data_IF_294543719820
#
_entry.id   IF_294543719820
#
_cell.length_a   1.000
_cell.length_b   1.000
_cell.length_c   1.000
_cell.angle_alpha   90.00
_cell.angle_beta   90.00
_cell.angle_gamma   90.00
#
_symmetry.space_group_name_H-M   'P 1'
#
loop_
_entity.id
_entity.type
_entity.pdbx_description
1 polymer ?
#
# COMPACT_ATOMS: atom_id res chain seq x y z
N UNK A 1 -3.09 35.22 13.83
CA UNK A 1 -4.12 34.22 12.94
C UNK A 1 -3.65 32.73 13.17
N UNK A 2 -5.18 31.78 12.91
CA UNK A 2 -4.93 30.77 12.94
C UNK A 2 -4.91 30.20 11.79
N UNK A 3 -3.70 29.04 11.18
CA UNK A 3 -3.37 28.69 10.22
C UNK A 3 -3.95 27.52 9.65
N UNK A 4 -4.98 27.73 8.61
CA UNK A 4 -5.46 26.53 7.90
C UNK A 4 -5.16 25.48 6.74
N UNK A 5 -5.63 24.54 6.19
CA UNK A 5 -4.76 23.55 5.80
C UNK A 5 -5.02 24.12 4.17
N UNK A 6 -5.67 25.00 3.60
CA UNK A 6 -5.67 25.54 2.64
C UNK A 6 -4.13 26.73 2.51
N UNK A 7 -4.60 27.21 3.97
CA UNK A 7 -2.78 28.13 3.98
C UNK A 7 -1.84 27.45 3.37
N UNK A 8 -0.97 25.95 3.84
CA UNK A 8 -0.75 25.11 4.25
C UNK A 8 0.01 24.90 2.41
N UNK A 9 -1.00 24.51 1.66
CA UNK A 9 -1.46 24.08 0.30
C UNK A 9 -0.82 25.30 -0.22
N UNK A 10 -1.61 26.80 -0.31
CA UNK A 10 -0.84 27.95 -0.85
C UNK A 10 0.58 27.97 -0.87
N UNK A 11 0.64 28.23 0.61
CA UNK A 11 2.40 28.16 0.69
C UNK A 11 3.48 27.14 -0.05
N UNK A 12 2.76 26.06 -0.61
CA UNK A 12 3.78 25.27 -1.47
C UNK A 12 3.76 25.27 -2.85
N UNK A 13 2.14 25.27 -3.17
CA UNK A 13 1.99 24.89 -4.48
C UNK A 13 3.10 25.77 -5.56
N UNK A 14 3.56 26.67 -5.56
CA UNK A 14 4.22 27.31 -7.07
C UNK A 14 5.89 26.08 -6.60
N UNK A 15 6.54 25.95 -5.45
CA UNK A 15 7.95 25.59 -5.17
C UNK A 15 7.78 23.67 -5.23
N UNK A 16 6.23 23.56 -5.08
CA UNK A 16 6.11 21.82 -5.18
C UNK A 16 6.13 21.82 -6.49
N UNK A 17 5.63 22.62 -7.42
CA UNK A 17 5.11 22.37 -9.04
C UNK A 17 6.66 22.55 -9.35
N UNK A 18 7.68 22.94 -9.06
CA UNK A 18 9.20 23.39 -9.61
C UNK A 18 9.87 22.08 -8.94
N UNK A 19 9.81 21.76 -8.17
CA UNK A 19 10.58 20.55 -7.74
C UNK A 19 9.69 19.19 -8.33
N UNK A 20 8.48 19.32 -8.54
CA UNK A 20 8.03 18.12 -9.19
C UNK A 20 8.10 18.58 -10.70
N UNK A 21 8.52 19.33 -11.27
CA UNK A 21 9.14 19.69 -12.89
C UNK A 21 10.53 19.17 -12.72
N UNK A 22 11.32 19.29 -11.67
CA UNK A 22 12.97 19.02 -11.56
C UNK A 22 12.63 17.31 -11.48
N UNK A 23 11.89 16.52 -10.60
CA UNK A 23 11.82 15.22 -10.44
C UNK A 23 11.27 14.38 -11.70
N UNK A 24 10.67 15.16 -12.26
CA UNK A 24 10.37 14.78 -14.39
C UNK A 24 11.37 14.89 -14.89
N UNK A 25 12.73 15.62 -14.83
CA UNK A 25 13.25 16.35 -15.83
C UNK A 25 14.52 14.99 -15.33
N UNK A 26 14.64 14.70 -14.53
CA UNK A 26 15.20 13.46 -13.39
C UNK A 26 15.04 12.01 -13.61
N UNK A 27 13.95 11.40 -13.28
CA UNK A 27 13.08 10.26 -13.75
C UNK A 27 13.26 10.01 -14.99
N UNK A 28 12.74 11.08 -16.13
CA UNK A 28 12.90 10.87 -17.59
C UNK A 28 11.96 9.80 -18.04
N UNK A 29 10.40 8.99 -17.11
CA UNK A 29 9.87 8.37 -17.31
C UNK A 29 10.71 7.34 -16.56
N UNK A 30 11.61 6.42 -16.07
CA UNK A 30 12.04 5.39 -15.72
C UNK A 30 11.85 4.82 -14.95
N UNK A 31 11.48 3.75 -14.54
CA UNK A 31 11.33 2.27 -13.61
C UNK A 31 11.97 3.44 -12.01
N UNK A 32 11.08 2.70 -11.03
CA UNK A 32 11.52 3.15 -10.07
C UNK A 32 11.15 1.99 -9.01
N UNK A 33 12.29 1.95 -7.51
CA UNK A 33 12.10 1.02 -6.83
C UNK A 33 12.23 1.76 -5.00
N UNK A 34 11.52 1.28 -4.13
CA UNK A 34 11.51 1.75 -2.81
C UNK A 34 11.89 0.73 -1.86
N UNK A 35 12.94 1.07 -1.02
CA UNK A 35 13.24 0.30 0.26
C UNK A 35 13.13 1.28 1.22
N UNK A 36 12.09 1.01 2.17
CA UNK A 36 11.87 1.48 3.40
C UNK A 36 13.06 0.98 4.56
N UNK A 37 13.32 0.29 4.29
CA UNK A 37 13.87 -1.16 5.57
C UNK A 37 15.47 -0.22 5.28
N UNK A 38 15.82 0.04 4.31
CA UNK A 38 17.21 0.92 3.99
C UNK A 38 16.47 2.08 2.93
N UNK A 39 16.10 3.56 3.79
CA UNK A 39 15.07 4.63 3.29
C UNK A 39 16.58 4.63 1.93
N UNK A 40 15.88 4.13 1.05
CA UNK A 40 16.31 4.66 -0.58
C UNK A 40 15.10 4.38 -1.71
N UNK A 41 14.97 5.21 -2.23
CA UNK A 41 13.93 5.47 -3.44
C UNK A 41 15.10 5.84 -4.15
N UNK A 42 14.97 4.95 -5.58
CA UNK A 42 15.95 4.96 -7.09
C UNK A 42 15.14 4.87 -7.97
N UNK A 43 15.71 5.35 -8.90
CA UNK A 43 14.92 6.00 -10.24
C UNK A 43 15.92 5.06 -10.84
N UNK A 44 15.10 4.22 -11.65
CA UNK A 44 16.50 3.30 -12.84
C UNK A 44 16.95 3.48 -14.01
N UNK A 45 16.93 5.41 -14.54
CA UNK A 45 17.54 5.74 -15.64
C UNK A 45 19.04 5.13 -15.74
N UNK A 46 19.37 5.63 -17.05
CA UNK A 46 20.82 4.95 -17.34
C UNK A 46 21.95 5.64 -16.47
N UNK A 47 22.20 6.48 -15.54
CA UNK A 47 23.03 6.97 -14.08
C UNK A 47 21.66 6.89 -12.95
N UNK A 48 21.68 5.75 -12.31
CA UNK A 48 20.34 5.70 -11.14
C UNK A 48 20.55 6.89 -10.26
N UNK A 49 19.40 7.22 -9.99
CA UNK A 49 19.36 8.29 -8.82
C UNK A 49 18.78 7.85 -7.74
N UNK A 50 19.33 7.99 -6.55
CA UNK A 50 18.90 7.13 -5.26
C UNK A 50 18.67 8.73 -4.12
N UNK A 51 17.29 8.81 -3.76
CA UNK A 51 17.07 9.96 -2.77
C UNK A 51 16.15 9.08 -1.73
N UNK A 52 16.05 10.19 -0.54
CA UNK A 52 15.59 9.77 0.62
C UNK A 52 14.06 10.05 1.13
N UNK A 53 13.65 8.61 0.84
CA UNK A 53 12.21 8.49 1.08
C UNK A 53 11.49 8.52 1.99
N UNK A 54 10.27 9.41 2.49
CA UNK A 54 9.51 9.90 4.03
C UNK A 54 7.87 9.44 3.38
N UNK A 55 7.83 8.40 4.21
CA UNK A 55 6.32 7.78 3.88
C UNK A 55 5.35 8.78 4.66
N UNK A 56 4.45 9.74 3.95
CA UNK A 56 3.26 9.96 4.61
C UNK A 56 2.33 9.81 5.24
N UNK A 57 1.88 8.41 3.91
CA UNK A 57 0.17 7.63 4.41
C UNK A 57 0.24 6.99 3.25
N UNK A 58 -1.53 6.58 3.38
CA UNK A 58 -1.69 5.58 2.19
C UNK A 58 -3.01 5.91 1.82
N UNK A 59 -3.85 6.47 1.22
CA UNK A 59 -5.02 6.47 0.35
C UNK A 59 -5.44 5.45 -0.79
N UNK A 60 -6.52 4.57 0.18
CA UNK A 60 -6.56 3.25 0.02
C UNK A 60 -8.44 3.74 -0.78
N UNK A 61 -8.37 3.30 -2.15
CA UNK A 61 -9.53 3.51 -2.87
C UNK A 61 -10.63 2.55 -2.32
N UNK A 62 -10.57 1.11 -1.89
CA UNK A 62 -10.92 -0.09 -1.48
C UNK A 62 -11.60 0.27 -0.20
N UNK A 63 -10.50 0.73 1.10
CA UNK A 63 -11.32 1.14 1.88
C UNK A 63 -12.37 2.48 2.39
N UNK A 64 -11.73 3.35 1.16
CA UNK A 64 -12.46 4.55 1.08
C UNK A 64 -11.91 5.55 2.08
N UNK A 65 -10.56 5.48 2.69
CA UNK A 65 -9.77 6.33 3.66
C UNK A 65 -8.36 6.59 3.24
N UNK A 66 -8.29 7.71 3.83
CA UNK A 66 -6.21 8.08 4.04
C UNK A 66 -5.77 7.52 5.65
N UNK A 67 -4.65 6.83 5.33
CA UNK A 67 -4.27 6.72 6.58
C UNK A 67 -2.78 7.18 7.02
N UNK A 68 -2.65 8.30 7.59
CA UNK A 68 -1.23 8.63 7.90
C UNK A 68 -0.46 7.54 8.82
N UNK A 69 1.14 7.85 7.87
CA UNK A 69 2.01 6.32 8.76
C UNK A 69 2.36 6.59 10.14
N UNK A 70 2.37 7.51 10.88
CA UNK A 70 1.80 7.66 12.08
C UNK A 70 1.26 6.65 12.62
N UNK A 71 0.01 6.25 12.47
CA UNK A 71 -0.65 5.41 13.01
C UNK A 71 -0.60 3.75 13.20
N UNK A 72 0.40 3.10 12.70
CA UNK A 72 1.25 2.54 12.71
C UNK A 72 3.05 2.08 12.74
N UNK A 73 3.37 3.01 13.93
CA UNK A 73 4.79 3.50 13.87
C UNK A 73 5.80 1.69 14.22
N UNK A 74 6.87 1.89 14.10
CA UNK A 74 7.54 0.57 14.57
C UNK A 74 8.04 -0.66 13.20
N UNK A 75 7.41 -0.54 11.71
CA UNK A 75 7.41 -1.22 11.53
C UNK A 75 8.25 -0.53 10.40
N UNK A 76 8.74 1.03 10.03
CA UNK A 76 9.44 1.47 9.78
C UNK A 76 10.55 1.89 10.56
N UNK A 77 12.07 2.23 9.89
CA UNK A 77 12.78 3.24 10.37
C UNK A 77 12.23 4.76 10.93
N UNK A 78 12.88 5.34 12.00
CA UNK A 78 12.11 6.69 12.53
C UNK A 78 11.72 7.62 11.49
N UNK A 79 13.26 7.56 10.71
CA UNK A 79 13.59 8.77 9.47
C UNK A 79 12.61 8.39 8.67
N UNK A 80 11.94 7.29 8.56
CA UNK A 80 11.04 7.10 6.83
C UNK A 80 9.63 7.95 7.47
N UNK A 81 9.08 7.78 8.81
CA UNK A 81 8.08 8.79 9.32
C UNK A 81 8.18 9.81 9.81
N UNK A 82 9.21 10.65 9.68
CA UNK A 82 9.69 11.77 10.67
C UNK A 82 8.75 12.74 9.97
N UNK A 83 8.57 12.81 8.64
CA UNK A 83 7.95 13.59 8.12
C UNK A 83 6.15 14.28 8.22
N UNK A 84 6.01 12.72 8.09
CA UNK A 84 4.62 12.58 8.66
C UNK A 84 4.18 13.53 10.32
N UNK A 85 5.28 12.92 11.50
CA UNK A 85 5.01 13.39 12.44
C UNK A 85 4.83 15.08 13.05
N UNK A 86 6.27 15.12 11.81
CA UNK A 86 6.13 16.47 11.68
C UNK A 86 5.14 17.28 11.29
N UNK A 87 4.28 16.48 10.17
CA UNK A 87 3.22 17.37 10.14
C UNK A 87 1.95 17.29 10.82
N UNK A 88 2.16 16.66 11.74
CA UNK A 88 1.18 16.02 13.11
C UNK A 88 1.66 16.93 14.23
N UNK A 89 2.96 17.34 14.49
CA UNK A 89 2.92 17.80 15.60
C UNK A 89 2.81 19.74 14.93
N UNK A 90 3.15 19.54 13.70
CA UNK A 90 2.99 21.26 13.40
C UNK A 90 0.90 20.86 13.25
N UNK A 91 0.54 20.18 12.71
CA UNK A 91 -0.77 19.99 12.77
C UNK A 91 -1.38 20.79 13.85
N UNK A 92 -1.22 20.18 14.84
CA UNK A 92 -1.30 20.06 16.42
C UNK A 92 -1.67 21.54 16.71
N UNK A 93 -0.06 22.22 17.07
CA UNK A 93 0.05 23.74 17.23
C UNK A 93 -0.99 24.42 16.11
N UNK A 94 -1.45 24.59 15.05
CA UNK A 94 -2.03 24.92 14.45
C UNK A 94 -3.61 25.10 14.55
N UNK A 95 -4.23 23.76 15.27
CA UNK A 95 -5.35 23.08 15.40
C UNK A 95 -6.08 22.60 14.01
N UNK A 96 -5.29 21.96 13.16
CA UNK A 96 -5.54 22.01 11.59
C UNK A 96 -5.80 20.47 12.03
N UNK A 97 -7.25 19.99 12.04
CA UNK A 97 -7.51 18.16 12.13
C UNK A 97 -7.15 17.37 10.96
N UNK A 98 -6.88 17.46 10.00
CA UNK A 98 -6.98 17.12 9.28
C UNK A 98 -5.01 16.36 9.18
N UNK A 99 -3.96 17.39 10.15
CA UNK A 99 -3.02 16.84 10.10
C UNK A 99 -2.88 16.58 11.49
N UNK A 100 -3.91 15.52 11.95
CA UNK A 100 -4.13 15.64 13.15
C UNK A 100 -4.73 14.22 13.86
N UNK A 101 -5.74 14.00 12.60
CA UNK A 101 -6.66 12.27 12.88
C UNK A 101 -6.09 11.99 11.92
N UNK A 102 -5.73 10.92 12.58
CA UNK A 102 -5.20 8.67 11.88
C UNK A 102 -5.59 8.62 10.69
N UNK A 103 -6.77 8.62 10.50
CA UNK A 103 -7.77 8.42 9.14
C UNK A 103 -8.45 9.00 8.75
N UNK A 104 -8.97 9.64 7.93
CA UNK A 104 -9.53 10.77 7.08
C UNK A 104 -10.73 9.70 5.93
N UNK A 105 -11.64 10.05 5.95
CA UNK A 105 -12.12 9.30 4.76
C UNK A 105 -11.77 10.41 3.79
N UNK A 106 -12.04 9.37 2.32
CA UNK A 106 -11.84 9.86 1.25
C UNK A 106 -12.32 10.94 0.53
N UNK A 107 -11.52 12.05 -0.01
CA UNK A 107 -12.18 13.11 -0.35
C UNK A 107 -11.67 13.08 -1.96
N UNK A 108 -12.04 13.92 -3.24
CA UNK A 108 -11.17 13.81 -4.27
C UNK A 108 -10.00 15.15 -3.94
N UNK A 109 -8.96 14.33 -4.44
CA UNK A 109 -7.32 15.29 -4.09
C UNK A 109 -7.10 15.27 -2.54
N UNK A 110 -7.83 14.40 -1.51
CA UNK A 110 -7.77 14.88 -0.44
C UNK A 110 -5.95 14.44 -0.24
N UNK A 111 -5.54 12.88 -0.79
CA UNK A 111 -3.95 12.51 -0.14
C UNK A 111 -2.86 13.69 -1.04
N UNK A 112 -3.12 14.41 -2.14
CA UNK A 112 -2.43 15.43 -2.68
C UNK A 112 -2.63 16.29 -2.09
N UNK A 113 -3.87 17.23 -1.35
CA UNK A 113 -3.85 18.42 -0.70
C UNK A 113 -2.90 17.92 0.52
N UNK A 114 -2.99 17.14 1.48
CA UNK A 114 -1.94 16.54 2.64
C UNK A 114 -0.66 16.46 1.91
N UNK A 115 -0.67 15.89 1.03
CA UNK A 115 0.74 16.53 0.98
C UNK A 115 1.19 17.54 0.38
N UNK A 116 0.46 18.40 0.22
CA UNK A 116 1.35 19.49 -0.48
C UNK A 116 1.19 20.82 0.62
N UNK A 117 0.12 20.45 2.04
CA UNK A 117 0.34 20.91 3.46
C UNK A 117 2.25 20.42 4.62
N UNK A 118 2.10 19.11 3.89
CA UNK A 118 3.09 18.30 4.46
C UNK A 118 4.53 18.70 3.90
N UNK A 119 4.76 19.03 3.08
CA UNK A 119 5.78 19.85 1.74
C UNK A 119 6.32 21.57 2.81
N UNK A 120 4.84 22.20 3.20
CA UNK A 120 5.02 23.24 4.07
C UNK A 120 5.85 23.14 4.99
N UNK A 121 5.56 21.94 5.74
CA UNK A 121 5.98 21.82 7.07
C UNK A 121 6.82 21.33 7.44
N UNK A 122 7.52 20.34 6.61
CA UNK A 122 8.47 19.62 5.98
C UNK A 122 9.85 20.35 5.60
N UNK A 123 9.58 20.86 4.42
CA UNK A 123 10.78 21.22 3.56
C UNK A 123 11.01 20.42 2.36
N UNK A 124 10.43 19.59 2.64
CA UNK A 124 10.69 18.43 1.33
C UNK A 124 9.91 18.78 0.03
N UNK A 125 9.63 19.27 -0.68
CA UNK A 125 8.97 19.52 -1.63
C UNK A 125 8.57 18.81 -2.89
N UNK A 126 9.56 18.09 -3.22
CA UNK A 126 9.22 16.52 -4.25
C UNK A 126 8.38 15.42 -3.54
N UNK A 127 7.21 14.74 -4.14
CA UNK A 127 7.37 14.02 -3.58
C UNK A 127 6.62 12.76 -4.87
N UNK A 128 6.00 11.10 -4.55
CA UNK A 128 6.25 10.00 -5.31
C UNK A 128 5.05 9.64 -5.33
N UNK A 129 3.75 9.17 -6.39
CA UNK A 129 2.85 7.90 -5.34
C UNK A 129 3.20 6.57 -5.95
N UNK A 130 3.63 5.98 -5.01
CA UNK A 130 3.65 4.70 -5.20
C UNK A 130 2.78 3.84 -5.10
N UNK A 131 2.42 3.00 -6.05
CA UNK A 131 1.28 2.19 -6.02
C UNK A 131 1.28 0.51 -5.47
N UNK A 132 1.33 0.34 -4.30
CA UNK A 132 1.15 -0.87 -3.67
C UNK A 132 0.64 -2.03 -3.52
N UNK A 133 -0.11 -1.98 -4.53
CA UNK A 133 -1.26 -3.14 -5.45
C UNK A 133 -2.92 -2.83 -4.55
N UNK A 134 -3.61 -3.60 -5.00
CA UNK A 134 -5.07 -3.80 -5.12
C UNK A 134 -5.48 -2.44 -4.23
N UNK A 135 -5.47 -1.54 -5.08
CA UNK A 135 -6.22 -0.13 -4.83
C UNK A 135 -5.64 0.91 -3.66
N UNK A 136 -4.66 0.53 -2.93
CA UNK A 136 -3.91 1.49 -1.94
C UNK A 136 -2.32 2.17 -2.71
N UNK A 137 -1.83 3.12 -2.50
CA UNK A 137 -1.03 4.06 -2.92
C UNK A 137 -0.64 5.03 -1.68
N UNK A 138 0.46 4.49 -1.81
CA UNK A 138 1.39 5.24 -0.93
C UNK A 138 2.34 6.53 -1.04
N UNK A 139 1.63 7.82 -0.79
CA UNK A 139 2.47 8.59 -0.67
C UNK A 139 3.58 9.02 0.12
N UNK A 140 4.54 9.45 -1.17
CA UNK A 140 6.01 9.47 -0.29
C UNK A 140 6.14 10.84 -0.72
N UNK A 141 7.27 11.79 0.42
CA UNK A 141 8.32 12.57 0.27
C UNK A 141 9.42 12.32 -0.15
N UNK A 142 10.31 12.83 -1.22
CA UNK A 142 11.63 13.04 -1.47
C UNK A 142 12.22 13.36 -1.68
N UNK A 143 13.41 13.32 -1.29
CA UNK A 143 14.91 14.27 -1.00
C UNK A 143 15.76 13.72 -1.04
N UNK A 144 16.98 14.34 -2.07
CA UNK A 144 18.30 14.84 -2.39
C UNK A 144 19.10 16.03 -2.61
N UNK A 145 20.31 15.51 -3.17
CA UNK A 145 21.09 16.82 -3.73
C UNK A 145 21.18 16.73 -4.96
N UNK A 146 20.16 15.98 -5.66
CA UNK A 146 19.85 16.09 -7.28
C UNK A 146 18.53 16.48 -7.91
N UNK A 147 17.77 16.64 -6.34
CA UNK A 147 17.00 17.29 -6.46
C UNK A 147 16.97 19.07 -6.09
N UNK A 148 18.22 19.61 -6.10
CA UNK A 148 18.66 20.48 -5.34
C UNK A 148 17.71 21.54 -6.75
N UNK A 149 17.59 22.84 -6.73
CA UNK A 149 17.02 23.87 -7.65
C UNK A 149 18.11 25.02 -7.83
N UNK A 150 19.01 24.99 -8.50
CA UNK A 150 19.29 26.08 -8.96
C UNK A 150 18.73 27.82 -8.98
N UNK A 151 19.79 28.33 -9.28
CA UNK A 151 19.36 30.29 -8.94
C UNK A 151 17.98 29.95 -9.43
N UNK A 152 16.64 30.69 -9.10
CA UNK A 152 15.99 31.68 -9.64
C UNK A 152 15.73 31.84 -11.22
N UNK A 153 14.86 31.68 -12.37
CA UNK A 153 15.14 32.36 -13.19
C UNK A 153 13.54 32.79 -13.56
N UNK A 154 13.66 33.99 -14.50
CA UNK A 154 12.30 34.01 -14.30
C UNK A 154 11.39 33.44 -15.55
N UNK A 155 12.15 33.19 -16.32
CA UNK A 155 11.55 32.01 -17.51
C UNK A 155 10.69 30.90 -16.71
N UNK A 156 11.54 29.96 -15.76
CA UNK A 156 11.08 28.79 -15.01
C UNK A 156 9.75 29.14 -13.96
N UNK A 157 10.14 30.27 -13.32
CA UNK A 157 8.88 30.84 -12.45
C UNK A 157 8.12 31.59 -12.89
N UNK A 158 7.60 31.84 -13.98
CA UNK A 158 6.39 32.19 -15.14
C UNK A 158 5.51 30.88 -15.39
N UNK A 159 6.41 29.42 -15.85
CA UNK A 159 6.13 28.49 -16.35
C UNK A 159 5.03 27.71 -15.24
N UNK A 160 6.31 27.33 -13.92
CA UNK A 160 5.92 27.38 -12.55
C UNK A 160 4.48 27.61 -12.43
N UNK A 161 4.28 29.13 -11.81
CA UNK A 161 3.09 29.69 -11.76
C UNK A 161 1.96 29.59 -12.86
N UNK A 162 2.14 29.50 -14.26
CA UNK A 162 1.07 29.17 -14.94
C UNK A 162 0.86 27.72 -14.90
N UNK A 163 1.63 26.71 -15.16
CA UNK A 163 1.28 25.18 -14.79
C UNK A 163 0.66 24.81 -13.55
N UNK A 164 0.61 25.41 -12.22
CA UNK A 164 0.52 25.26 -10.69
C UNK A 164 -1.05 25.81 -10.49
N UNK A 165 -1.38 26.92 -11.76
CA UNK A 165 -2.84 27.43 -12.16
C UNK A 165 -3.98 26.75 -12.39
N UNK A 166 -3.31 25.88 -13.56
CA UNK A 166 -4.19 24.65 -14.01
C UNK A 166 -4.75 23.61 -13.30
N UNK A 167 -4.10 23.41 -12.10
CA UNK A 167 -4.33 22.49 -11.18
C UNK A 167 -5.70 23.15 -10.57
N UNK A 168 -6.13 23.95 -9.98
CA UNK A 168 -7.34 24.50 -9.67
C UNK A 168 -6.87 24.54 -7.93
N UNK A 169 -5.37 23.96 -7.63
CA UNK A 169 -5.62 23.85 -6.11
C UNK A 169 -5.22 24.97 -5.04
N UNK A 170 -4.71 25.94 -5.75
CA UNK A 170 -4.40 26.95 -4.91
C UNK A 170 -5.82 28.52 -5.29
N UNK A 171 -5.89 28.55 -4.03
CA UNK A 171 -7.01 29.33 -3.76
C UNK A 171 -6.53 30.98 -3.56
N UNK A 172 -5.61 31.11 -2.83
CA UNK A 172 -5.03 32.57 -2.36
C UNK A 172 -3.50 32.11 -2.72
N UNK A 173 -3.86 32.78 -4.49
CA UNK A 173 -2.62 33.61 -5.31
C UNK A 173 -1.34 34.19 -4.54
N UNK A 174 -1.80 35.57 -3.81
CA UNK A 174 -1.41 36.37 -3.39
C UNK A 174 -0.18 36.16 -2.58
N UNK A 175 -0.72 34.78 -1.18
CA UNK A 175 0.27 34.12 -0.65
C UNK A 175 0.94 32.61 -1.03
N UNK A 176 0.32 32.83 -2.04
CA UNK A 176 1.30 31.49 -2.80
C UNK A 176 2.32 32.34 -3.54
N UNK A 177 2.41 33.64 -4.17
CA UNK A 177 3.74 33.89 -4.69
C UNK A 177 4.30 34.60 -3.91
N UNK A 178 3.98 34.82 -2.62
CA UNK A 178 4.55 35.80 -1.72
C UNK A 178 5.74 34.21 -0.85
N UNK A 179 5.06 33.21 -0.85
CA UNK A 179 5.96 31.92 -0.03
C UNK A 179 6.51 31.64 -1.37
N UNK A 180 6.69 31.36 -2.63
CA UNK A 180 7.30 31.33 -3.28
C UNK A 180 8.46 32.14 -3.98
N UNK A 181 8.44 33.14 -3.76
CA UNK A 181 9.90 34.32 -3.81
C UNK A 181 10.49 33.87 -2.46
N UNK A 182 9.76 34.25 -1.57
CA UNK A 182 10.70 33.44 -0.16
C UNK A 182 11.54 32.05 -0.15
N UNK A 183 10.79 31.11 -0.53
CA UNK A 183 11.71 29.55 -0.70
C UNK A 183 12.46 29.17 -1.59
N UNK A 184 12.20 30.50 -2.75
CA UNK A 184 13.38 30.93 -4.16
C UNK A 184 14.37 31.82 -3.80
N UNK A 185 14.35 32.54 -2.75
CA UNK A 185 15.32 33.65 -2.52
C UNK A 185 15.29 34.63 -3.57
N UNK A 186 14.19 34.57 -4.26
CA UNK A 186 13.72 35.90 -5.15
C UNK A 186 12.95 37.40 -4.22
N UNK A 187 13.43 38.14 -4.48
CA UNK A 187 13.12 39.61 -4.62
C UNK A 187 10.99 39.83 -4.63
N UNK A 188 10.43 40.41 -3.96
CA UNK A 188 9.33 40.33 -4.25
C UNK A 188 8.84 42.10 -3.65
N UNK A 189 8.15 42.60 -4.72
CA UNK A 189 7.77 43.96 -3.93
C UNK A 189 6.14 44.08 -4.54
N UNK A 190 5.28 44.53 -3.60
CA UNK A 190 4.10 44.66 -3.73
C UNK A 190 3.87 46.48 -4.39
N UNK A 191 2.88 46.96 -5.20
CA UNK A 191 2.89 48.17 -5.69
C UNK A 191 1.61 48.33 -5.10
N UNK A 192 0.55 47.60 -5.09
CA UNK A 192 -0.77 47.13 -4.44
C UNK A 192 -1.55 45.91 -4.04
N UNK A 193 -2.60 45.76 -3.43
CA UNK A 193 -3.37 44.08 -4.23
C UNK A 193 -3.40 43.75 -5.49
N UNK A 194 -3.51 44.34 -6.20
CA UNK A 194 -3.75 44.55 -7.83
C UNK A 194 -1.84 43.88 -8.65
N UNK A 195 -0.89 44.54 -7.86
CA UNK A 195 -0.18 43.90 -8.88
C UNK A 195 1.41 43.75 -7.98
N UNK A 196 2.07 42.95 -8.21
CA UNK A 196 3.38 42.24 -7.55
C UNK A 196 4.57 42.61 -8.53
N UNK A 197 5.87 42.81 -8.38
CA UNK A 197 6.50 42.56 -9.21
C UNK A 197 7.77 41.52 -8.28
N UNK A 198 8.10 40.36 -9.09
CA UNK A 198 9.14 39.07 -8.60
C UNK A 198 10.62 39.50 -9.37
N UNK A 199 11.39 40.13 -8.82
CA UNK A 199 12.55 39.76 -9.12
C UNK A 199 13.54 38.78 -9.19
N UNK A 200 14.25 38.32 -10.01
CA UNK A 200 15.65 37.14 -9.74
C UNK A 200 16.84 37.44 -10.30
N UNK A 201 17.81 36.70 -10.76
CA UNK A 201 18.97 37.35 -11.16
C UNK A 201 19.13 37.55 -12.56
N UNK A 202 18.17 37.23 -13.35
CA UNK A 202 18.19 37.11 -14.48
C UNK A 202 16.80 38.00 -15.08
N UNK A 203 16.36 38.37 -14.42
CA UNK A 203 15.19 39.76 -15.09
C UNK A 203 13.85 39.69 -13.33
N UNK A 204 13.21 40.21 -14.17
CA UNK A 204 11.35 40.19 -13.24
C UNK A 204 10.19 39.94 -14.00
N UNK A 205 9.66 39.54 -13.42
CA UNK A 205 7.87 39.36 -13.61
C UNK A 205 7.15 39.85 -12.75
N UNK A 206 6.18 40.82 -13.80
CA UNK A 206 5.15 41.15 -12.97
C UNK A 206 3.69 40.95 -13.14
N UNK A 207 3.20 40.40 -11.82
CA UNK A 207 1.90 40.14 -11.73
C UNK A 207 0.36 40.98 -11.38
N UNK A 208 -0.24 39.97 -12.13
CA UNK A 208 -1.44 41.14 -12.27
C UNK A 208 -2.55 40.11 -11.58
N UNK A 209 -3.14 40.79 -10.70
CA UNK A 209 -3.99 40.44 -9.59
C UNK A 209 -6.02 41.06 -9.93
N UNK A 210 -6.67 39.91 -10.25
CA UNK A 210 -7.94 40.32 -10.25
C UNK A 210 -8.73 39.26 -9.33
N UNK A 211 -9.26 40.16 -8.53
CA UNK A 211 -10.03 39.26 -6.80
C UNK A 211 -9.11 38.56 -6.00
N UNK A 212 -7.85 38.69 -6.27
CA UNK A 212 -6.89 37.88 -5.57
C UNK A 212 -6.08 36.73 -5.81
N UNK A 213 -6.63 36.46 -7.64
CA UNK A 213 -6.10 35.85 -8.20
C UNK A 213 -5.65 36.18 -9.39
N UNK A 214 -4.09 35.74 -9.80
CA UNK A 214 -3.47 35.58 -10.69
C UNK A 214 -3.98 36.18 -12.17
N UNK A 215 -4.15 37.19 -13.11
CA UNK A 215 -4.78 37.26 -14.08
C UNK A 215 -3.90 37.87 -15.45
N UNK A 216 -2.76 38.04 -15.04
CA UNK A 216 -1.17 38.11 -15.96
C UNK A 216 -0.34 38.06 -15.41
N UNK A 217 1.08 37.49 -15.99
CA UNK A 217 2.30 37.62 -15.78
C UNK A 217 3.11 38.00 -17.00
N UNK A 218 4.06 39.33 -16.99
CA UNK A 218 4.67 40.02 -18.07
C UNK A 218 6.13 39.84 -17.76
N UNK A 219 6.60 40.41 -18.67
CA UNK A 219 8.21 40.87 -18.27
C UNK A 219 8.24 42.27 -17.68
N UNK A 220 8.85 42.32 -16.53
CA UNK A 220 9.21 43.68 -15.98
C UNK A 220 11.01 44.22 -15.70
N UNK A 221 10.83 45.10 -15.27
CA UNK A 221 12.36 46.00 -14.88
C UNK A 221 12.30 45.78 -13.57
N UNK A 222 13.77 45.19 -13.01
CA UNK A 222 14.00 44.35 -11.90
C UNK A 222 13.85 45.65 -10.70
N UNK A 223 13.73 45.27 -9.65
CA UNK A 223 13.53 46.04 -8.70
C UNK A 223 14.13 45.81 -7.19
N UNK A 224 15.33 44.69 -7.14
CA UNK A 224 15.91 44.59 -6.79
C UNK A 224 17.63 44.68 -7.26
N UNK A 225 18.57 44.64 -6.09
CA UNK A 225 19.87 44.64 -6.75
C UNK A 225 20.59 43.48 -6.58
N UNK A 226 21.71 42.82 -6.84
CA UNK A 226 22.11 41.54 -6.01
C UNK A 226 22.38 41.26 -5.16
N UNK A 227 23.02 42.61 -4.61
CA UNK A 227 23.40 42.04 -2.90
C UNK A 227 21.97 41.87 -2.31
N UNK A 228 20.81 42.10 -2.36
CA UNK A 228 19.90 42.21 -1.60
C UNK A 228 18.92 40.47 -2.16
N UNK A 229 19.34 40.23 -3.55
CA UNK A 229 18.92 38.88 -3.91
C UNK A 229 20.12 37.82 -3.61
N UNK A 230 21.30 38.49 -2.78
CA UNK A 230 21.68 37.59 -1.81
C UNK A 230 21.96 36.74 -0.89
N UNK A 231 21.23 38.35 -0.27
CA UNK A 231 20.72 37.98 1.09
C UNK A 231 19.37 37.06 1.30
N UNK A 232 18.48 37.44 0.06
CA UNK A 232 17.52 36.62 0.05
C UNK A 232 17.19 35.29 -0.04
N UNK A 233 18.86 34.96 -1.03
CA UNK A 233 18.66 33.51 -1.21
C UNK A 233 19.97 33.03 -0.32
N UNK A 234 20.76 33.22 0.70
CA UNK A 234 20.56 33.08 1.79
C UNK A 234 19.60 32.78 2.77
N UNK A 235 18.44 33.49 2.70
CA UNK A 235 17.73 33.37 4.03
C UNK A 235 16.68 31.95 4.03
N UNK A 236 16.87 31.85 2.74
CA UNK A 236 15.88 30.75 1.47
C UNK A 236 16.60 29.02 2.03
N UNK A 237 18.21 29.54 2.15
CA UNK A 237 18.92 28.31 2.57
C UNK A 237 18.86 27.86 3.97
N UNK A 238 18.74 29.22 5.01
CA UNK A 238 18.93 29.05 6.59
C UNK A 238 17.50 28.32 6.61
N UNK A 239 16.26 28.97 6.25
CA UNK A 239 15.18 28.47 6.09
C UNK A 239 15.32 26.68 6.07
N UNK A 240 15.47 27.01 4.71
CA UNK A 240 15.06 25.56 4.72
C UNK A 240 16.14 24.43 5.11
N UNK A 241 17.46 24.58 5.86
CA UNK A 241 18.33 23.99 6.95
C UNK A 241 17.37 23.90 8.44
N UNK A 242 16.82 25.37 8.62
CA UNK A 242 16.45 24.89 10.00
C UNK A 242 15.15 24.35 10.01
N UNK A 243 14.44 24.00 8.79
CA UNK A 243 13.24 23.07 8.70
C UNK A 243 13.91 21.27 8.75
N UNK A 244 15.04 21.38 7.80
CA UNK A 244 15.84 19.89 8.24
C UNK A 244 16.15 19.61 9.24
N UNK A 245 17.02 20.80 9.53
CA UNK A 245 17.29 20.41 11.64
C UNK A 245 16.25 20.11 12.69
N UNK A 246 15.05 20.93 12.15
CA UNK A 246 13.48 20.59 12.90
C UNK A 246 13.08 18.88 12.86
N UNK A 247 13.45 18.53 11.39
CA UNK A 247 12.91 17.07 11.42
C UNK A 247 13.97 15.97 11.38
N UNK A 248 15.39 16.61 11.94
CA UNK A 248 16.05 15.50 12.42
C UNK A 248 16.02 15.56 14.27
N UNK A 249 15.50 16.30 14.81
CA UNK A 249 14.70 16.39 16.14
C UNK A 249 13.26 15.37 16.07
N UNK A 250 12.30 15.36 15.17
CA UNK A 250 11.36 14.96 14.88
C UNK A 250 11.80 13.12 15.07
N UNK A 251 12.81 12.64 14.33
CA UNK A 251 13.36 11.75 14.57
C UNK A 251 13.42 10.78 15.85
N UNK A 252 13.72 11.62 16.79
CA UNK A 252 13.83 11.29 18.02
C UNK A 252 12.79 10.55 18.70
N UNK A 253 11.11 11.61 18.16
CA UNK A 253 10.14 11.76 18.84
C UNK A 253 9.84 10.67 18.15
N UNK A 254 9.67 10.35 16.66
CA UNK A 254 9.40 9.31 16.35
C UNK A 254 10.02 7.74 16.84
N UNK A 255 10.95 8.00 17.23
CA UNK A 255 11.87 6.72 17.70
C UNK A 255 11.08 6.17 19.53
N UNK A 256 10.67 6.78 20.46
CA UNK A 256 10.29 7.14 21.72
C UNK A 256 8.94 6.35 21.22
N UNK A 257 7.86 7.28 20.14
CA UNK A 257 6.30 6.74 19.95
C UNK A 257 6.52 5.19 19.54
N UNK A 258 7.44 5.02 18.26
CA UNK A 258 7.79 3.87 17.76
C UNK A 258 7.84 2.81 19.05
N UNK A 259 8.68 3.08 19.83
CA UNK A 259 8.98 2.09 21.13
C UNK A 259 7.59 1.84 21.93
N UNK A 260 7.03 2.83 22.22
CA UNK A 260 5.82 3.29 23.06
C UNK A 260 4.39 2.11 22.44
N UNK A 261 4.17 2.04 20.76
CA UNK A 261 3.56 1.65 20.22
C UNK A 261 3.70 0.14 20.26
N UNK A 262 4.94 -0.55 19.99
CA UNK A 262 5.86 -1.70 19.86
C UNK A 262 5.50 -2.58 21.52
N UNK A 263 5.66 -1.97 22.67
CA UNK A 263 5.57 -2.30 23.62
C UNK A 263 3.98 -2.35 23.87
N UNK A 264 2.76 -1.68 23.54
CA UNK A 264 2.07 -1.59 23.67
C UNK A 264 1.12 -2.51 22.91
N UNK A 265 1.84 -3.07 21.61
CA UNK A 265 0.99 -4.32 20.68
C UNK A 265 1.78 -5.46 21.45
N UNK A 266 3.22 -5.63 21.78
CA UNK A 266 3.54 -6.94 22.15
C UNK A 266 2.76 -7.43 23.48
N UNK A 267 2.07 -6.26 24.56
CA UNK A 267 1.41 -6.63 25.76
C UNK A 267 0.02 -6.74 25.63
N UNK A 268 -0.75 -6.27 24.41
CA UNK A 268 -2.20 -6.60 23.83
C UNK A 268 -1.91 -7.99 23.38
N UNK A 269 -0.77 -8.49 22.72
CA UNK A 269 -0.82 -9.72 21.86
C UNK A 269 -0.65 -10.47 23.47
N UNK A 270 0.40 -10.96 23.98
CA UNK A 270 0.22 -11.33 25.18
C UNK A 270 -1.20 -11.74 26.30
N UNK A 271 -1.28 -10.52 26.30
CA UNK A 271 -3.21 -10.31 27.02
C UNK A 271 -3.50 -11.53 26.38
N UNK A 272 -4.17 -11.26 25.04
CA UNK A 272 -5.20 -12.06 24.00
C UNK A 272 -4.55 -13.17 24.22
N UNK A 273 -3.52 -13.69 24.04
CA UNK A 273 -2.86 -15.19 24.02
C UNK A 273 -3.18 -15.92 25.33
N UNK A 274 -3.26 -15.10 26.59
CA UNK A 274 -3.68 -15.63 27.95
C UNK A 274 -4.88 -15.81 27.95
N UNK A 275 -5.74 -14.92 27.18
CA UNK A 275 -7.17 -15.22 27.48
C UNK A 275 -7.34 -16.03 26.45
N UNK A 276 -7.06 -16.36 25.51
CA UNK A 276 -7.23 -17.67 24.45
C UNK A 276 -7.20 -18.61 25.13
N UNK A 277 -5.64 -18.67 26.22
CA UNK A 277 -5.26 -19.97 26.63
C UNK A 277 -6.52 -20.54 27.86
N UNK A 278 -6.89 -19.23 28.51
CA UNK A 278 -7.84 -19.22 29.65
C UNK A 278 -9.34 -20.08 29.02
N UNK A 279 -9.71 -19.76 27.86
CA UNK A 279 -10.74 -19.71 27.24
C UNK A 279 -10.78 -21.50 26.80
N UNK A 280 -9.28 -21.23 26.16
CA UNK A 280 -9.41 -22.92 25.62
C UNK A 280 -9.23 -23.94 27.20
N UNK A 281 -8.69 -23.38 27.70
CA UNK A 281 -8.96 -24.13 28.92
C UNK A 281 -10.12 -24.94 29.88
N UNK A 282 -10.89 -23.18 29.67
CA UNK A 282 -12.21 -23.64 30.41
C UNK A 282 -13.32 -24.50 29.28
N UNK A 283 -12.88 -24.20 27.89
CA UNK A 283 -13.51 -25.51 26.69
C UNK A 283 -12.91 -26.68 27.25
N UNK A 284 -11.77 -26.86 27.38
CA UNK A 284 -11.55 -28.61 27.72
C UNK A 284 -11.93 -28.82 28.76
N UNK A 285 -12.51 -27.94 29.76
CA UNK A 285 -13.00 -28.62 31.42
C UNK A 285 -14.62 -28.93 31.25
N UNK A 286 -14.92 -27.47 30.34
CA UNK A 286 -16.13 -28.21 29.98
C UNK A 286 -16.70 -29.09 29.11
N UNK A 287 -15.68 -30.04 28.16
CA UNK A 287 -15.52 -31.30 27.24
C UNK A 287 -15.95 -32.48 28.66
N UNK A 288 -14.44 -31.83 29.45
CA UNK A 288 -14.41 -32.88 30.46
C UNK A 288 -15.56 -33.26 31.01
N UNK A 289 -16.62 -32.15 31.89
CA UNK A 289 -17.66 -32.17 32.47
C UNK A 289 -18.86 -32.90 31.63
N UNK A 290 -18.76 -32.39 30.56
CA UNK A 290 -19.96 -33.07 29.41
C UNK A 290 -20.05 -34.83 29.21
N UNK A 291 -18.14 -35.24 29.11
CA UNK A 291 -18.56 -36.38 29.10
C UNK A 291 -17.89 -37.25 29.97
N UNK A 292 -18.30 -37.37 30.83
CA UNK A 292 -18.54 -37.62 32.41
C UNK A 292 -20.13 -37.48 32.72
N UNK A 293 -20.35 -36.59 32.62
CA UNK A 293 -21.65 -36.78 32.40
C UNK A 293 -22.68 -38.19 31.36
N UNK A 294 -22.33 -37.98 30.11
CA UNK A 294 -22.23 -38.79 28.97
C UNK A 294 -22.05 -40.21 29.50
N UNK A 295 -20.83 -40.48 30.10
CA UNK A 295 -20.58 -42.20 30.94
C UNK A 295 -21.27 -41.92 32.03
N UNK A 296 -21.88 -40.89 33.03
CA UNK A 296 -22.88 -41.38 33.93
C UNK A 296 -24.42 -41.77 33.89
N UNK A 297 -24.91 -40.69 32.67
CA UNK A 297 -26.07 -41.19 31.89
C UNK A 297 -26.40 -42.66 31.36
N UNK A 298 -25.08 -42.96 30.71
CA UNK A 298 -24.72 -44.47 30.27
C UNK A 298 -24.86 -45.49 31.21
N UNK A 299 -24.40 -45.57 32.47
CA UNK A 299 -24.60 -46.23 33.50
C UNK A 299 -25.58 -46.62 34.01
N UNK A 300 -26.47 -45.29 34.25
CA UNK A 300 -27.69 -44.84 34.67
C UNK A 300 -28.57 -45.98 33.72
N UNK A 301 -28.58 -45.74 32.87
CA UNK A 301 -28.96 -46.44 31.58
C UNK A 301 -28.97 -47.86 31.87
N UNK A 302 -28.35 -48.16 31.54
CA UNK A 302 -27.77 -49.47 32.00
C UNK A 302 -27.71 -50.24 33.07
N UNK A 303 -28.04 -50.05 33.93
CA UNK A 303 -28.52 -50.29 35.39
C UNK A 303 -30.03 -50.57 35.24
N UNK A 304 -30.67 -48.97 34.63
CA UNK A 304 -32.21 -49.36 34.60
C UNK A 304 -32.65 -50.67 33.49
N UNK A 305 -32.12 -50.94 32.39
CA UNK A 305 -32.02 -51.97 31.53
C UNK A 305 -32.11 -53.50 32.61
N UNK A 306 -31.05 -52.89 32.99
CA UNK A 306 -30.50 -54.49 33.95
C UNK A 306 -31.90 -54.61 35.20
N UNK A 307 -32.51 -53.66 35.41
CA UNK A 307 -33.47 -53.63 36.61
C UNK A 307 -34.83 -54.13 36.00
N UNK A 308 -34.96 -53.78 34.07
CA UNK A 308 -36.09 -53.89 33.68
C UNK A 308 -35.87 -55.66 33.15
N UNK A 309 -35.02 -55.50 32.91
CA UNK A 309 -33.99 -57.14 32.28
C UNK A 309 -34.65 -58.52 33.31
N UNK A 310 -34.23 -57.71 34.82
CA UNK A 310 -34.82 -58.80 35.63
C UNK A 310 -36.49 -59.03 36.15
N UNK A 311 -36.57 -58.06 35.89
CA UNK A 311 -38.68 -57.83 36.20
C UNK A 311 -39.44 -58.21 34.83
N UNK A 312 -38.28 -58.17 33.98
CA UNK A 312 -38.90 -59.21 32.79
C UNK A 312 -39.09 -60.78 32.65
N UNK A 313 -37.91 -60.89 33.34
CA UNK A 313 -37.45 -62.10 33.88
C UNK A 313 -38.41 -62.58 34.88
N UNK A 314 -38.68 -61.71 35.77
CA UNK A 314 -40.10 -62.17 37.05
C UNK A 314 -41.25 -62.51 36.19
N UNK A 315 -41.87 -61.61 35.32
CA UNK A 315 -42.91 -61.84 34.35
C UNK A 315 -43.06 -63.50 33.30
N UNK A 316 -41.52 -63.26 33.31
CA UNK A 316 -41.75 -64.66 32.27
C UNK A 316 -41.87 -65.75 32.95
N UNK A 317 -42.05 -65.94 34.50
CA UNK A 317 -42.41 -66.70 35.27
C UNK A 317 -43.87 -67.24 35.49
N UNK A 318 -44.53 -66.13 35.36
CA UNK A 318 -46.03 -65.90 35.54
C UNK A 318 -47.36 -65.84 34.33
N UNK A 319 -46.45 -66.26 33.08
CA UNK A 319 -47.27 -66.13 32.15
C UNK A 319 -47.72 -67.24 31.65
N UNK A 320 -49.30 -66.83 31.05
CA UNK A 320 -49.86 -68.74 30.77
C UNK A 320 -49.72 -68.66 29.44
N UNK A 321 -49.30 -69.62 28.23
CA UNK A 321 -49.17 -69.69 27.19
C UNK A 321 -50.79 -69.68 26.27
N UNK A 322 -50.92 -68.29 25.16
CA UNK A 322 -51.66 -68.48 24.47
C UNK A 322 -50.91 -68.50 22.77
N UNK A 323 -51.62 -69.27 21.96
CA UNK A 323 -50.89 -69.45 20.75
C UNK A 323 -52.01 -68.63 19.91
N UNK A 324 -51.77 -68.17 18.49
CA UNK A 324 -52.74 -68.00 17.86
C UNK A 324 -51.78 -67.58 16.18
N UNK A 325 -52.94 -68.53 15.46
CA UNK A 325 -52.34 -68.75 14.60
C UNK A 325 -51.84 -67.61 13.03
N UNK A 326 -50.89 -67.34 12.41
CA UNK A 326 -50.82 -66.92 11.12
C UNK A 326 -51.65 -67.17 10.03
N UNK A 327 -52.41 -66.97 9.00
CA UNK A 327 -53.00 -67.39 8.04
C UNK A 327 -52.21 -66.24 6.57
N UNK A 328 -51.30 -66.94 5.67
CA UNK A 328 -51.03 -66.16 4.56
C UNK A 328 -52.10 -66.48 3.51
N UNK A 329 -52.19 -65.41 3.13
CA UNK A 329 -52.66 -65.77 1.51
C UNK A 329 -52.08 -64.69 0.69
N UNK A 330 -51.17 -65.31 -0.28
CA UNK A 330 -50.62 -65.00 -1.71
C UNK A 330 -51.43 -64.40 -3.02
N UNK A 331 -51.21 -63.23 -3.07
CA UNK A 331 -51.70 -62.20 -4.65
C UNK A 331 -50.14 -61.99 -5.34
N UNK A 332 -50.32 -62.85 -6.70
CA UNK A 332 -49.18 -62.51 -6.97
C UNK A 332 -49.47 -61.13 -9.06
N UNK A 333 -48.88 -60.58 -9.36
CA UNK A 333 -48.97 -60.18 -10.52
C UNK A 333 -49.46 -58.34 -10.43
N UNK A 334 -49.10 -57.33 -11.03
CA UNK A 334 -47.82 -57.46 -12.22
C UNK A 334 -47.43 -55.78 -12.29
N UNK A 335 -46.19 -55.81 -12.91
CA UNK A 335 -45.08 -54.99 -13.25
C UNK A 335 -46.07 -53.92 -14.13
N UNK A 336 -45.99 -51.93 -14.72
CA UNK A 336 -45.48 -51.55 -14.93
C UNK A 336 -45.39 -50.05 -15.42
N UNK A 337 -43.96 -49.55 -14.92
CA UNK A 337 -43.15 -48.40 -15.60
C UNK A 337 -44.11 -47.11 -16.07
N UNK A 338 -43.81 -46.02 -16.34
CA UNK A 338 -44.30 -44.49 -17.24
C UNK A 338 -45.15 -43.86 -17.09
N UNK A 339 -44.84 -42.92 -16.94
CA UNK A 339 -43.87 -41.63 -17.32
C UNK A 339 -44.21 -40.87 -16.70
N UNK A 340 -43.28 -39.41 -16.78
CA UNK A 340 -43.51 -38.18 -17.40
C UNK A 340 -44.26 -37.33 -16.51
N UNK A 341 -43.34 -36.28 -15.70
CA UNK A 341 -43.54 -34.65 -15.27
C UNK A 341 -45.05 -33.97 -15.51
N UNK A 342 -45.70 -33.13 -14.39
CA UNK A 342 -44.76 -32.05 -14.35
C UNK A 342 -45.30 -31.85 -12.61
N UNK A 343 -44.40 -30.87 -11.58
CA UNK A 343 -45.23 -30.19 -10.35
C UNK A 343 -46.48 -29.62 -10.43
N UNK A 344 -47.04 -29.44 -9.21
CA UNK A 344 -47.60 -28.48 -8.71
C UNK A 344 -48.69 -29.47 -7.42
N UNK A 345 -48.40 -28.85 -5.81
CA UNK A 345 -48.32 -28.30 -5.48
C UNK A 345 -48.06 -28.27 -4.32
N UNK A 346 -46.76 -27.25 -4.30
CA UNK A 346 -46.29 -26.44 -2.71
C UNK A 346 -45.98 -25.06 -2.54
N UNK A 347 -46.38 -24.81 -2.14
CA UNK A 347 -46.76 -23.03 -1.96
C UNK A 347 -44.96 -22.51 -1.65
N UNK A 348 -45.04 -21.58 -1.95
CA UNK A 348 -43.56 -20.73 -2.49
C UNK A 348 -42.92 -20.12 -1.20
N UNK A 349 -43.56 -20.08 -0.02
CA UNK A 349 -42.75 -19.51 1.26
C UNK A 349 -42.47 -20.96 2.08
N UNK A 350 -41.27 -20.76 2.49
CA UNK A 350 -40.60 -21.97 3.60
C UNK A 350 -39.80 -20.80 3.94
N UNK A 351 -39.64 -21.09 4.98
CA UNK A 351 -38.36 -20.13 5.68
C UNK A 351 -37.10 -21.48 5.77
N UNK A 352 -35.84 -21.24 6.14
CA UNK A 352 -34.88 -21.93 5.38
C UNK A 352 -34.88 -23.06 7.18
N UNK A 353 -35.00 -24.59 6.75
CA UNK A 353 -34.44 -25.23 8.17
C UNK A 353 -33.25 -24.74 8.67
N UNK A 354 -33.20 -25.04 10.12
CA UNK A 354 -32.48 -24.09 10.94
C UNK A 354 -31.19 -24.54 11.15
N UNK A 355 -30.72 -26.17 10.30
CA UNK A 355 -30.07 -26.71 10.25
C UNK A 355 -28.49 -26.99 8.53
N UNK A 356 -29.11 -25.76 7.73
CA UNK A 356 -28.70 -25.88 6.63
C UNK A 356 -27.15 -25.09 7.20
N UNK A 357 -25.92 -25.55 7.18
CA UNK A 357 -24.57 -25.54 7.68
C UNK A 357 -23.89 -24.52 6.22
N UNK A 358 -22.97 -23.65 6.42
CA UNK A 358 -22.74 -22.76 5.63
C UNK A 358 -21.12 -23.63 4.89
N UNK A 359 -21.26 -23.42 3.65
CA UNK A 359 -21.11 -24.41 2.36
C UNK A 359 -19.21 -23.97 2.86
N UNK A 360 -18.71 -25.16 2.57
CA UNK A 360 -16.82 -25.15 2.07
C UNK A 360 -16.13 -24.82 1.08
N UNK A 361 -15.75 -23.88 0.93
CA UNK A 361 -15.01 -23.37 -0.43
C UNK A 361 -13.54 -24.30 -0.41
N UNK A 362 -13.19 -25.14 -1.70
CA UNK A 362 -12.07 -25.56 -1.80
C UNK A 362 -10.90 -24.82 -2.84
N UNK A 363 -9.65 -25.40 -3.21
CA UNK A 363 -8.74 -25.21 -3.42
C UNK A 363 -7.59 -26.30 -3.23
N UNK A 364 -7.29 -27.23 -3.87
CA UNK A 364 -6.18 -27.93 -3.86
C UNK A 364 -6.38 -29.29 -4.66
N UNK A 365 -5.48 -29.54 -5.85
CA UNK A 365 -5.52 -30.68 -6.09
C UNK A 365 -4.31 -31.82 -5.62
N UNK A 366 -4.96 -32.80 -5.56
CA UNK A 366 -3.67 -33.66 -4.91
C UNK A 366 -3.77 -35.34 -5.87
N UNK A 367 -3.13 -35.43 -7.29
CA UNK A 367 -3.36 -36.57 -7.93
C UNK A 367 -3.45 -37.73 -7.34
N UNK A 368 -3.80 -38.51 -8.00
CA UNK A 368 -3.91 -40.16 -8.50
C UNK A 368 -2.85 -41.18 -7.82
N UNK A 369 -2.57 -41.29 -6.52
CA UNK A 369 -2.49 -43.16 -7.12
C UNK A 369 -2.55 -43.88 -6.36
N UNK A 370 -3.33 -44.62 -6.12
CA UNK A 370 -2.78 -46.39 -5.82
C UNK A 370 -2.49 -46.74 -3.86
N UNK A 371 -3.88 -46.86 -2.99
CA UNK A 371 -3.68 -48.04 -2.36
C UNK A 371 -2.82 -49.43 -2.72
N UNK A 372 -2.55 -49.83 -1.56
CA UNK A 372 -1.84 -51.29 -1.50
C UNK A 372 -1.29 -51.54 -0.38
N UNK A 373 -1.99 -52.25 1.38
CA UNK A 373 -1.16 -53.02 2.52
C UNK A 373 -1.25 -54.56 1.42
N UNK A 374 -0.27 -55.37 2.17
CA UNK A 374 0.49 -55.57 3.82
C UNK A 374 1.49 -56.54 3.03
N UNK A 375 2.21 -57.01 4.01
CA UNK A 375 3.18 -58.24 4.27
C UNK A 375 5.03 -57.76 4.49
N UNK A 376 4.93 -58.60 5.76
CA UNK A 376 6.32 -58.15 6.77
C UNK A 376 7.06 -58.79 6.30
N UNK A 377 8.30 -58.99 6.99
CA UNK A 377 9.66 -58.70 7.41
C UNK A 377 11.44 -58.87 6.93
N UNK A 378 12.34 -58.35 7.93
CA UNK A 378 13.45 -58.45 7.90
C UNK A 378 14.73 -58.46 6.61
N UNK A 379 15.88 -58.01 6.52
CA UNK A 379 17.46 -58.12 7.26
C UNK A 379 18.29 -57.10 6.56
N UNK A 380 19.52 -57.23 7.29
CA UNK A 380 20.86 -56.47 7.57
C UNK A 380 21.14 -55.48 6.30
N UNK A 381 21.49 -54.54 7.09
CA UNK A 381 22.65 -53.78 7.26
C UNK A 381 24.08 -53.66 5.95
N UNK A 382 24.83 -53.03 6.37
CA UNK A 382 25.43 -51.95 5.03
C UNK A 382 26.63 -51.68 4.78
N UNK A 383 26.84 -51.08 3.63
CA UNK A 383 28.13 -50.59 2.89
C UNK A 383 28.10 -49.85 1.86
N UNK A 384 28.27 -48.54 1.57
CA UNK A 384 30.35 -47.85 1.17
C UNK A 384 29.68 -47.16 -0.02
N UNK A 385 30.79 -46.16 -0.14
CA UNK A 385 31.48 -45.66 -1.31
C UNK A 385 30.94 -44.30 -1.52
N UNK A 386 31.94 -43.35 -1.01
CA UNK A 386 32.83 -42.88 -1.93
C UNK A 386 33.04 -41.78 -3.16
N UNK A 387 33.46 -40.38 -3.05
CA UNK A 387 33.36 -39.98 -4.28
C UNK A 387 33.43 -38.53 -4.16
N UNK A 388 34.50 -37.66 -3.52
CA UNK A 388 35.39 -36.60 -3.10
C UNK A 388 36.30 -36.09 -4.59
N UNK A 389 35.90 -34.88 -3.93
CA UNK A 389 37.24 -34.08 -4.96
C UNK A 389 36.91 -33.86 -6.26
N UNK A 390 37.49 -32.46 -6.80
CA UNK A 390 38.75 -31.56 -6.65
C UNK A 390 38.43 -30.48 -7.38
N UNK A 391 38.86 -29.17 -7.19
CA UNK A 391 39.48 -27.72 -7.29
C UNK A 391 39.28 -27.25 -8.66
N UNK A 392 40.22 -26.25 -9.16
CA UNK A 392 40.62 -24.74 -8.98
C UNK A 392 41.64 -24.07 -9.74
N UNK A 393 41.60 -22.38 -9.89
CA UNK A 393 42.62 -21.83 -10.49
C UNK A 393 41.85 -21.33 -11.50
N UNK A 394 42.58 -20.43 -12.38
CA UNK A 394 43.32 -19.49 -12.06
C UNK A 394 43.27 -17.62 -12.78
N UNK A 395 44.12 -16.90 -12.14
CA UNK A 395 44.09 -15.32 -12.48
C UNK A 395 44.61 -14.79 -13.64
N UNK A 396 44.71 -13.59 -13.94
CA UNK A 396 45.46 -12.57 -14.82
C UNK A 396 44.71 -10.96 -14.84
N UNK A 397 45.70 -10.39 -14.29
CA UNK A 397 45.65 -8.91 -14.34
C UNK A 397 46.39 -8.10 -15.70
N UNK A 398 46.32 -7.04 -15.56
CA UNK A 398 46.29 -6.32 -16.54
C UNK A 398 45.94 -4.70 -17.12
N UNK A 399 47.20 -3.69 -17.45
CA UNK A 399 47.05 -2.12 -16.90
C UNK A 399 47.00 -1.36 -17.60
N UNK A 400 46.02 -0.30 -18.06
CA UNK A 400 46.28 0.95 -18.61
C UNK A 400 46.64 1.10 -19.95
N UNK A 401 46.02 2.14 -20.65
CA UNK A 401 46.73 4.10 -20.91
C UNK A 401 45.72 4.30 -22.52
N UNK A 402 46.20 6.01 -22.36
CA UNK A 402 45.33 6.72 -22.92
C UNK A 402 44.68 6.97 -24.67
N UNK A 403 43.90 7.93 -24.48
CA UNK A 403 43.14 8.56 -26.23
C UNK A 403 44.06 8.97 -27.27
N UNK A 404 43.27 10.04 -27.96
CA UNK A 404 42.50 9.51 -29.01
C UNK A 404 42.75 9.85 -30.52
N UNK A 405 42.00 9.73 -31.47
CA UNK A 405 41.98 10.21 -32.94
C UNK A 405 40.78 9.08 -33.81
N UNK A 406 40.07 9.65 -34.51
CA UNK A 406 39.77 11.00 -35.47
C UNK A 406 38.60 10.08 -36.66
N UNK A 407 37.62 10.77 -36.62
CA UNK A 407 36.58 10.76 -37.65
C UNK A 407 36.75 9.73 -39.12
N UNK A 408 35.82 8.91 -39.43
CA UNK A 408 35.52 8.17 -40.38
C UNK A 408 34.15 8.39 -40.92
N UNK A 409 33.91 8.69 -41.90
CA UNK A 409 32.30 8.46 -42.54
C UNK A 409 31.72 7.08 -43.23
N UNK A 410 31.06 5.77 -42.16
CA UNK A 410 30.40 5.07 -42.84
C UNK A 410 28.72 5.45 -43.40
N UNK A 411 28.35 5.97 -44.34
CA UNK A 411 26.49 5.75 -44.70
C UNK A 411 25.93 4.65 -44.59
N UNK A 412 24.51 4.49 -44.23
CA UNK A 412 23.49 3.62 -44.64
C UNK A 412 23.36 3.00 -43.33
N UNK A 413 22.26 3.52 -42.60
CA UNK A 413 21.20 2.89 -42.00
C UNK A 413 19.38 3.66 -41.86
N UNK A 414 18.81 3.06 -42.80
CA UNK A 414 17.66 3.69 -42.35
C UNK A 414 16.99 3.55 -41.05
N UNK A 415 16.40 3.98 -40.04
CA UNK A 415 15.72 4.27 -38.70
C UNK A 415 14.52 3.55 -39.33
N UNK A 416 14.06 2.45 -38.51
CA UNK A 416 12.80 1.86 -38.25
C UNK A 416 12.07 2.96 -38.22
N UNK A 417 10.62 2.78 -39.25
CA UNK A 417 9.58 3.39 -39.02
C UNK A 417 8.76 3.63 -37.94
N UNK A 418 8.39 4.48 -37.13
CA UNK A 418 7.50 3.94 -35.52
C UNK A 418 6.39 4.90 -36.22
N UNK A 419 5.61 4.51 -36.69
CA UNK A 419 4.14 4.53 -37.15
C UNK A 419 3.99 5.49 -35.99
N UNK A 420 4.11 6.56 -35.93
CA UNK A 420 2.93 7.51 -35.57
C UNK A 420 1.33 7.63 -35.63
N UNK A 421 0.23 6.82 -34.64
CA UNK A 421 -0.64 6.73 -34.99
C UNK A 421 -1.74 8.06 -35.22
N UNK A 422 -2.30 8.61 -36.43
CA UNK A 422 -3.18 10.07 -36.54
C UNK A 422 -4.27 9.70 -35.87
N UNK A 423 -4.50 10.53 -34.80
CA UNK A 423 -6.11 10.31 -34.32
C UNK A 423 -7.06 10.25 -35.30
N UNK A 424 -7.91 8.78 -35.05
CA UNK A 424 -9.53 8.76 -35.22
C UNK A 424 -9.38 7.28 -35.89
N UNK A 425 -8.35 6.46 -36.05
CA UNK A 425 -8.37 5.08 -37.00
C UNK A 425 -8.46 4.21 -35.52
N UNK A 426 -9.91 3.33 -35.43
CA UNK A 426 -10.13 1.89 -34.79
C UNK A 426 -9.08 1.16 -34.20
N UNK A 427 -9.38 0.70 -33.27
CA UNK A 427 -8.10 -0.43 -32.84
C UNK A 427 -7.90 -1.70 -33.38
N UNK A 428 -6.99 -2.53 -34.11
CA UNK A 428 -7.14 -3.90 -34.46
C UNK A 428 -7.04 -4.89 -33.35
N UNK A 429 -7.95 -5.08 -32.83
CA UNK A 429 -8.18 -5.63 -31.96
C UNK A 429 -8.01 -6.88 -32.14
N UNK A 430 -7.69 -8.10 -33.51
CA UNK A 430 -7.31 -9.06 -33.58
C UNK A 430 -5.28 -9.52 -33.20
N UNK A 431 -4.78 -8.21 -34.02
CA UNK A 431 -3.33 -8.35 -33.90
C UNK A 431 -3.15 -8.48 -32.07
N UNK A 432 -3.71 -7.23 -31.28
CA UNK A 432 -3.46 -7.06 -29.67
C UNK A 432 -3.86 -8.51 -29.44
N UNK A 433 -4.64 -9.37 -29.60
CA UNK A 433 -4.98 -10.57 -28.93
C UNK A 433 -3.96 -12.09 -29.20
N UNK A 434 -3.45 -11.67 -30.47
CA UNK A 434 -2.10 -12.61 -31.06
C UNK A 434 -1.50 -12.51 -29.85
N UNK A 435 -0.64 -11.09 -30.03
CA UNK A 435 0.82 -10.79 -28.88
C UNK A 435 -0.18 -11.21 -27.52
N UNK A 436 -0.96 -11.21 -26.86
CA UNK A 436 -1.05 -11.70 -25.37
C UNK A 436 -0.92 -13.12 -25.56
N UNK A 437 -1.48 -14.08 -26.38
CA UNK A 437 -1.10 -16.08 -26.55
C UNK A 437 0.85 -15.67 -26.42
N UNK A 438 1.12 -15.08 -26.84
CA UNK A 438 2.89 -15.36 -26.80
C UNK A 438 3.57 -14.63 -25.55
N UNK A 439 3.09 -14.13 -24.84
CA UNK A 439 4.00 -13.54 -23.59
C UNK A 439 3.78 -14.99 -22.67
N UNK A 440 5.21 -15.31 -22.10
CA UNK A 440 5.37 -16.44 -21.18
C UNK A 440 4.99 -15.54 -19.49
N UNK A 441 3.83 -16.35 -19.29
CA UNK A 441 3.00 -16.88 -17.33
C UNK A 441 4.10 -16.09 -16.72
N UNK A 442 3.89 -15.11 -16.11
CA UNK A 442 4.81 -14.59 -14.69
C UNK A 442 4.85 -15.62 -13.36
N UNK A 443 6.16 -16.18 -13.57
CA UNK A 443 5.93 -17.09 -12.04
C UNK A 443 5.57 -16.42 -10.91
N UNK A 444 4.84 -17.37 -9.80
CA UNK A 444 4.81 -17.19 -8.89
C UNK A 444 5.69 -16.49 -7.66
N UNK A 445 5.54 -15.13 -7.63
CA UNK A 445 6.52 -14.37 -6.77
C UNK A 445 5.69 -14.64 -5.12
N UNK A 446 6.44 -14.75 -4.55
CA UNK A 446 5.99 -15.15 -3.14
C UNK A 446 5.29 -14.01 -2.73
N UNK A 447 4.35 -13.46 -1.82
CA UNK A 447 4.00 -12.57 -1.41
C UNK A 447 4.28 -11.33 -0.71
N UNK A 448 4.53 -10.39 -1.65
CA UNK A 448 5.35 -9.00 -1.30
C UNK A 448 4.70 -8.31 -0.24
N UNK A 449 6.22 -8.11 0.77
CA UNK A 449 6.31 -6.99 1.94
C UNK A 449 4.95 -5.84 2.04
N UNK A 450 4.73 -5.44 0.86
CA UNK A 450 3.28 -4.77 1.04
C UNK A 450 1.85 -5.58 1.19
N UNK A 451 2.01 -6.76 1.30
CA UNK A 451 0.59 -7.68 1.16
C UNK A 451 0.17 -7.90 2.77
N UNK A 452 1.51 -7.94 3.51
CA UNK A 452 1.23 -7.85 5.04
C UNK A 452 0.89 -6.59 5.63
N UNK A 453 1.21 -5.48 5.31
CA UNK A 453 1.09 -4.26 5.65
C UNK A 453 -0.04 -3.50 4.80
N UNK A 454 -0.77 -3.58 3.74
CA UNK A 454 -1.87 -3.17 3.45
C UNK A 454 -3.05 -3.96 3.28
N UNK A 455 -3.08 -4.93 3.64
CA UNK A 455 -4.46 -5.79 3.65
C UNK A 455 -4.46 -6.31 2.56
N UNK A 456 -3.69 -6.82 1.73
CA UNK A 456 -3.83 -7.06 -0.04
C UNK A 456 -4.06 -8.45 0.19
#
# INVERSE_FOLDING_TARGET
MTKTLQDLIDDSIFISTEYQARLAEISGGAEWTVDFSAPSFTLQSDAPVSLTPYLLGTESENRGSWIWSWQELGHFPDRVVSAAIQARESGAQHSISELTTDELPLDSGLARKLTLAAKTLTGIYAHYPVTAGAGVRAWILVEGSELELGDPTVNRMGQVMAQALQTGTAVNHLRAVDSYAKLRGAHIAWDTEATAIITASDGALRLWFDNGKISGIEAAEPQAGADELARLATFARDQREQLASEREGIETLAAQEATAQTVAREEAARRSAEEASREQEANAEAARVAEADAVAAKQAAAETHEADAVAEAEREKDAPVLAEQAYEEEIEGTVTTDRVYPHADRPFDREPAGDARPGRVTTSAIADENIVREDEPAVDSPAAGQGRETSAHQQGEGTAYEAPADYEQVEGHEPPSTDIRVAGQAPDLEGERLEAETKPKPSEEKKGFFSRFFGL
#
